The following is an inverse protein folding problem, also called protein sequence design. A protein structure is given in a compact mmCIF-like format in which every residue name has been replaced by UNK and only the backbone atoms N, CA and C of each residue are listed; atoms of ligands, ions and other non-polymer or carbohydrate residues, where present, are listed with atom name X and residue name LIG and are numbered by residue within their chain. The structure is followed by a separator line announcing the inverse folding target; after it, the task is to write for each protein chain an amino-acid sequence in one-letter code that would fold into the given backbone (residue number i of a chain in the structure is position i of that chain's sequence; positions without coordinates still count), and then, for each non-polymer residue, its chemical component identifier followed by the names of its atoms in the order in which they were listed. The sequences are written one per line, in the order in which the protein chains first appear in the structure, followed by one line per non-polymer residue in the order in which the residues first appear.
data_IF_921169907915
#
_entry.id   IF_921169907915
#
_cell.length_a   1.000
_cell.length_b   1.000
_cell.length_c   1.000
_cell.angle_alpha   90.00
_cell.angle_beta   90.00
_cell.angle_gamma   90.00
#
_symmetry.space_group_name_H-M   'P 1'
#
loop_
_entity.id
_entity.type
_entity.pdbx_description
1 polymer ?
#
# COMPACT_ATOMS: atom_id res chain seq x y z
N UNK A 1 26.14 3.14 -73.83
CA UNK A 1 25.02 2.55 -73.23
C UNK A 1 25.01 2.92 -71.56
N UNK A 2 24.78 4.63 -71.09
CA UNK A 2 25.05 4.41 -69.95
C UNK A 2 24.20 3.85 -68.93
N UNK A 3 24.51 3.16 -67.74
CA UNK A 3 23.16 2.70 -66.93
C UNK A 3 23.65 3.74 -66.03
N UNK A 4 22.52 4.56 -65.21
CA UNK A 4 22.53 5.24 -63.94
C UNK A 4 21.99 4.47 -62.93
N UNK A 5 22.99 4.17 -62.12
CA UNK A 5 22.52 3.18 -60.76
C UNK A 5 21.94 4.24 -59.69
N UNK A 6 20.91 4.42 -59.64
CA UNK A 6 20.09 5.07 -57.96
C UNK A 6 20.15 4.12 -57.37
N UNK A 7 20.63 4.34 -56.07
CA UNK A 7 20.62 3.99 -54.70
C UNK A 7 19.46 4.57 -53.76
N UNK A 8 18.33 4.10 -53.32
CA UNK A 8 17.63 4.42 -52.40
C UNK A 8 17.95 3.22 -51.12
N UNK A 9 18.77 4.72 -50.48
CA UNK A 9 18.98 4.01 -48.87
C UNK A 9 17.78 4.58 -47.71
N UNK A 10 17.20 3.30 -47.67
CA UNK A 10 16.07 3.44 -46.62
C UNK A 10 16.59 3.41 -45.20
N UNK A 11 16.13 4.52 -44.30
CA UNK A 11 17.30 4.63 -43.46
C UNK A 11 15.52 4.17 -42.21
N UNK A 12 15.70 3.02 -41.88
CA UNK A 12 15.19 2.41 -40.49
C UNK A 12 15.30 3.09 -39.25
N UNK A 13 14.65 3.90 -39.09
CA UNK A 13 15.10 4.60 -37.54
C UNK A 13 14.24 3.36 -36.54
N UNK A 14 15.11 2.96 -35.88
CA UNK A 14 14.78 2.23 -34.87
C UNK A 14 14.86 3.13 -33.91
N UNK A 15 13.15 2.99 -32.89
CA UNK A 15 12.90 3.61 -32.17
C UNK A 15 13.13 2.37 -30.63
N UNK A 16 14.05 3.24 -30.21
CA UNK A 16 14.24 2.91 -29.01
C UNK A 16 13.23 2.97 -27.82
N UNK A 17 12.85 1.84 -27.91
CA UNK A 17 11.44 2.33 -26.53
C UNK A 17 12.43 2.43 -25.22
N UNK A 18 12.45 3.44 -24.80
CA UNK A 18 12.78 3.29 -23.02
C UNK A 18 11.89 3.09 -22.40
N UNK A 19 12.01 1.60 -21.25
CA UNK A 19 11.13 1.21 -20.63
C UNK A 19 10.90 2.30 -20.11
N UNK A 20 9.99 3.53 -19.67
CA UNK A 20 9.92 3.79 -19.01
C UNK A 20 10.19 3.26 -17.27
N UNK A 21 10.58 3.97 -16.90
CA UNK A 21 11.21 3.67 -15.16
C UNK A 21 9.77 3.15 -14.36
N UNK A 22 9.29 2.33 -14.58
CA UNK A 22 8.63 1.68 -13.17
C UNK A 22 9.31 1.92 -11.98
N UNK A 23 9.27 2.66 -11.81
CA UNK A 23 9.77 2.94 -10.51
C UNK A 23 9.78 1.99 -9.34
N UNK A 24 10.72 1.51 -8.69
CA UNK A 24 10.68 0.13 -8.29
C UNK A 24 10.11 0.24 -7.17
N UNK A 25 8.65 -0.14 -7.19
CA UNK A 25 7.77 0.28 -5.98
C UNK A 25 8.20 -0.63 -4.62
N UNK A 26 9.12 -1.61 -5.12
CA UNK A 26 9.86 -1.86 -3.60
C UNK A 26 11.17 -1.12 -3.27
N UNK A 27 11.42 -0.10 -3.25
CA UNK A 27 12.61 1.43 -2.85
C UNK A 27 12.12 1.74 -1.33
N UNK A 28 10.60 1.53 -1.33
CA UNK A 28 10.13 2.33 0.30
C UNK A 28 9.79 0.98 1.19
N UNK A 29 10.45 1.08 2.23
CA UNK A 29 10.10 -0.16 2.86
C UNK A 29 9.35 -0.38 3.64
N UNK A 30 8.53 -1.34 3.66
CA UNK A 30 7.21 -2.19 4.26
C UNK A 30 6.57 -1.23 5.11
N UNK A 31 7.49 -1.07 6.49
CA UNK A 31 6.66 -0.52 7.73
C UNK A 31 7.97 0.95 8.11
N UNK A 32 6.99 2.02 7.05
CA UNK A 32 7.64 3.51 6.66
C UNK A 32 7.00 4.04 6.67
N UNK A 33 6.93 5.04 7.68
CA UNK A 33 5.88 6.68 6.77
C UNK A 33 6.05 6.79 5.79
N UNK A 34 6.91 6.58 4.95
CA UNK A 34 7.52 6.78 3.08
C UNK A 34 6.44 6.06 3.10
N UNK A 35 5.76 4.70 3.27
CA UNK A 35 5.05 3.69 2.58
C UNK A 35 3.59 4.38 2.78
N UNK A 36 3.06 5.04 1.82
CA UNK A 36 1.72 6.04 2.31
C UNK A 36 0.80 4.49 2.94
N UNK A 37 0.47 3.57 2.38
CA UNK A 37 -0.40 1.92 2.77
C UNK A 37 -0.16 1.76 4.21
N UNK A 38 1.43 2.09 4.32
CA UNK A 38 1.53 1.79 5.91
C UNK A 38 1.25 3.29 7.17
N UNK A 39 1.50 4.02 6.35
CA UNK A 39 0.84 5.46 6.77
C UNK A 39 -0.83 5.64 7.25
N UNK A 40 -1.30 5.09 6.23
CA UNK A 40 -2.50 4.75 6.06
C UNK A 40 -3.38 3.95 7.19
N UNK A 41 -2.48 2.65 7.66
CA UNK A 41 -2.40 1.45 8.32
C UNK A 41 -2.21 1.87 9.60
N UNK A 42 -1.66 2.67 10.24
CA UNK A 42 -0.98 3.98 11.25
C UNK A 42 -2.00 4.40 11.90
N UNK A 43 -2.60 5.36 10.56
CA UNK A 43 -4.03 5.82 10.76
C UNK A 43 -5.26 5.28 11.44
N UNK A 44 -5.40 4.37 10.49
CA UNK A 44 -6.32 3.79 10.56
C UNK A 44 -6.66 2.82 12.24
N UNK A 45 -5.69 2.16 12.76
CA UNK A 45 -4.93 2.03 14.09
C UNK A 45 -5.43 3.44 15.32
N UNK A 46 -4.93 4.68 14.70
CA UNK A 46 -4.97 5.45 15.53
C UNK A 46 -6.28 5.82 15.70
N UNK A 47 -7.08 6.37 14.53
CA UNK A 47 -8.86 5.94 14.42
C UNK A 47 -9.72 5.10 15.16
N UNK A 48 -9.56 3.91 15.15
CA UNK A 48 -9.78 2.94 15.84
C UNK A 48 -9.52 2.70 17.51
N UNK A 49 -8.03 3.41 18.00
CA UNK A 49 -8.37 3.25 19.62
C UNK A 49 -8.86 4.38 20.15
N UNK A 50 -9.36 5.86 18.85
CA UNK A 50 -9.90 6.88 19.32
C UNK A 50 -11.32 6.69 19.51
N UNK A 51 -11.59 5.89 18.74
CA UNK A 51 -13.35 5.94 19.13
C UNK A 51 -13.48 4.59 19.84
N UNK A 52 -12.91 3.52 20.08
CA UNK A 52 -12.63 3.03 21.16
C UNK A 52 -12.77 3.59 22.90
N UNK A 53 -11.78 4.15 22.81
CA UNK A 53 -11.83 5.51 24.00
C UNK A 53 -12.83 6.45 24.19
N UNK A 54 -13.51 7.03 23.35
CA UNK A 54 -14.70 7.82 22.91
C UNK A 54 -16.15 6.81 23.29
N UNK A 55 -16.00 5.42 22.71
CA UNK A 55 -17.52 4.66 23.43
C UNK A 55 -17.31 3.89 24.59
N UNK A 56 -15.62 3.69 25.30
CA UNK A 56 -15.91 2.84 26.48
C UNK A 56 -16.09 4.88 27.48
N UNK A 57 -15.92 5.73 27.08
CA UNK A 57 -16.02 6.40 28.08
C UNK A 57 -18.03 6.86 28.18
N UNK A 58 -18.61 6.29 27.01
CA UNK A 58 -19.90 6.64 27.46
C UNK A 58 -20.86 5.29 27.72
N UNK A 59 -20.39 4.17 27.78
CA UNK A 59 -20.30 2.95 27.83
C UNK A 59 -21.03 2.80 29.01
N UNK A 60 -22.39 2.40 29.50
CA UNK A 60 -22.85 2.45 31.14
C UNK A 60 -22.62 0.87 31.50
N UNK A 61 -22.79 -0.07 30.83
CA UNK A 61 -23.09 -1.26 31.04
C UNK A 61 -22.01 -2.34 30.64
N UNK A 62 -22.00 -3.56 31.05
CA UNK A 62 -20.52 -4.42 30.62
C UNK A 62 -20.82 -4.89 29.08
N UNK A 63 -22.16 -4.96 28.71
CA UNK A 63 -22.62 -5.34 27.28
C UNK A 63 -21.77 -4.00 26.47
N UNK A 64 -22.20 -3.15 26.87
CA UNK A 64 -21.87 -2.14 25.30
C UNK A 64 -19.85 -2.00 25.26
N UNK A 65 -19.81 -1.82 27.02
CA UNK A 65 -18.03 -2.57 26.94
C UNK A 65 -17.73 -3.19 25.95
N UNK A 66 -18.24 -4.39 26.17
CA UNK A 66 -18.03 -5.51 25.00
C UNK A 66 -17.77 -5.36 23.80
N UNK A 67 -19.12 -4.83 23.40
CA UNK A 67 -19.47 -4.59 21.94
C UNK A 67 -18.25 -3.48 21.04
N UNK A 68 -17.97 -2.36 22.00
CA UNK A 68 -16.66 -1.77 21.97
C UNK A 68 -15.32 -2.32 21.32
N UNK A 69 -15.25 -3.17 22.73
CA UNK A 69 -13.51 -3.72 22.16
C UNK A 69 -14.13 -4.80 20.76
N UNK A 70 -15.33 -5.36 20.80
CA UNK A 70 -15.25 -6.52 19.58
C UNK A 70 -15.35 -5.28 18.51
N UNK A 71 -15.82 -3.82 18.57
CA UNK A 71 -15.51 -3.40 17.31
C UNK A 71 -14.10 -2.50 17.16
N UNK A 72 -13.72 -2.36 17.73
CA UNK A 72 -12.06 -2.07 17.76
C UNK A 72 -11.23 -3.34 17.16
N UNK A 73 -11.51 -4.66 17.65
CA UNK A 73 -11.04 -5.66 17.66
C UNK A 73 -10.96 -6.22 15.73
N UNK A 74 -12.49 -5.53 15.06
CA UNK A 74 -12.74 -5.85 13.76
C UNK A 74 -11.73 -4.75 13.06
N UNK A 75 -12.19 -3.75 13.07
CA UNK A 75 -11.41 -2.58 12.47
C UNK A 75 -9.90 -2.67 12.81
N UNK A 76 -9.52 -3.33 13.57
CA UNK A 76 -7.96 -3.47 13.83
C UNK A 76 -7.74 -5.12 12.76
N UNK A 77 -8.24 -5.62 13.21
CA UNK A 77 -8.55 -7.27 11.51
C UNK A 77 -8.43 -6.66 10.19
N UNK A 78 -9.28 -5.87 9.86
CA UNK A 78 -9.38 -4.62 8.30
C UNK A 78 -8.65 -4.18 8.21
N UNK A 79 -7.92 -3.46 8.91
CA UNK A 79 -7.46 -2.42 8.43
C UNK A 79 -5.85 -3.27 8.32
N UNK A 80 -5.73 -4.22 9.07
CA UNK A 80 -4.24 -5.34 8.47
C UNK A 80 -4.39 -5.94 7.45
N UNK A 81 -5.61 -6.33 7.40
CA UNK A 81 -6.14 -7.04 5.87
C UNK A 81 -5.53 -6.51 4.98
N UNK A 82 -6.58 -4.98 4.96
CA UNK A 82 -6.68 -4.12 3.91
C UNK A 82 -4.66 -3.35 3.33
N UNK A 83 -4.20 -3.14 4.68
CA UNK A 83 -2.41 -3.47 4.45
C UNK A 83 -2.06 -4.41 3.58
N UNK A 84 -2.10 -5.52 4.35
CA UNK A 84 -1.48 -6.74 3.53
C UNK A 84 -2.06 -7.14 2.14
N UNK A 85 -3.55 -6.37 1.97
CA UNK A 85 -3.45 -6.90 0.14
C UNK A 85 -3.48 -5.44 -0.52
N UNK A 86 -3.19 -4.74 0.13
CA UNK A 86 -2.20 -3.39 -0.88
C UNK A 86 -1.05 -3.95 -0.98
N UNK A 87 0.01 -3.96 0.41
CA UNK A 87 1.18 -4.66 -0.25
C UNK A 87 1.18 -6.19 -1.29
N UNK A 88 0.82 -7.10 -1.22
CA UNK A 88 0.81 -8.25 -2.09
C UNK A 88 0.23 -7.63 -3.32
N UNK A 89 -0.98 -6.59 -3.51
CA UNK A 89 -0.74 -6.54 -5.05
C UNK A 89 0.25 -5.65 -5.41
N UNK A 90 0.98 -4.89 -4.48
CA UNK A 90 2.51 -4.46 -5.28
C UNK A 90 3.01 -5.25 -5.12
N UNK A 91 3.59 -6.55 -5.09
CA UNK A 91 4.21 -7.39 -4.98
C UNK A 91 5.64 -7.15 -3.98
N UNK A 92 5.06 -6.33 -2.75
CA UNK A 92 5.80 -6.57 -1.27
C UNK A 92 5.36 -7.33 -0.62
N UNK A 93 6.67 -8.01 0.29
CA UNK A 93 6.11 -9.51 1.43
C UNK A 93 5.81 -8.44 2.21
N UNK A 94 5.25 -8.96 3.22
CA UNK A 94 4.80 -8.67 4.59
C UNK A 94 5.49 -9.91 5.34
N UNK A 95 6.05 -9.89 6.24
CA UNK A 95 6.42 -10.82 6.57
C UNK A 95 5.54 -10.80 8.28
N UNK A 96 5.05 -11.99 8.65
CA UNK A 96 4.06 -12.19 9.23
C UNK A 96 5.18 -12.17 10.42
N UNK A 97 5.23 -11.13 10.90
CA UNK A 97 5.43 -10.21 12.45
C UNK A 97 4.48 -9.34 12.91
N UNK A 98 4.49 -9.21 14.24
CA UNK A 98 3.64 -8.46 15.24
C UNK A 98 3.67 -6.81 14.25
N UNK A 99 3.12 -6.50 13.63
CA UNK A 99 3.31 -4.72 13.44
C UNK A 99 2.79 -3.92 14.90
N UNK A 100 4.34 -3.24 15.53
CA UNK A 100 3.88 -2.75 16.31
C UNK A 100 3.89 -1.26 15.30
N UNK A 101 2.49 -0.69 15.87
CA UNK A 101 3.14 0.72 15.17
C UNK A 101 3.18 1.34 16.99
N UNK A 102 4.15 2.15 16.91
CA UNK A 102 4.98 3.23 17.46
C UNK A 102 3.49 4.05 18.34
N UNK A 103 3.11 3.93 19.98
CA UNK A 103 2.12 4.73 20.30
C UNK A 103 2.88 6.37 20.29
#
# INVERSE_FOLDING_TARGET
MNRTTLLIAAATSAVIATPALAKDRRTVPVYSDYNPYYLDYKTDISEAKRELRKDLARADDAASRKDAWAEYHREVADARHDFRKEMAERGMIVRNGRVTVEE
#
